data_IF_296508938838
#
_entry.id   IF_296508938838
#
_cell.length_a   1.000
_cell.length_b   1.000
_cell.length_c   1.000
_cell.angle_alpha   90.00
_cell.angle_beta   90.00
_cell.angle_gamma   90.00
#
_symmetry.space_group_name_H-M   'P 1'
#
loop_
_entity.id
_entity.type
_entity.pdbx_description
1 polymer ?
#
# COMPACT_ATOMS: atom_id res chain seq x y z
N UNK A 1 10.82 -18.26 13.43
CA UNK A 1 11.43 -17.51 12.13
C UNK A 1 11.13 -15.96 13.10
N UNK A 2 11.90 -15.06 12.79
CA UNK A 2 11.86 -13.92 13.43
C UNK A 2 10.61 -13.28 13.18
N UNK A 3 9.58 -12.55 14.02
CA UNK A 3 8.30 -12.40 13.52
C UNK A 3 8.70 -10.24 12.58
N UNK A 4 7.69 -10.10 12.14
CA UNK A 4 7.69 -9.09 11.14
C UNK A 4 7.83 -7.90 11.68
N UNK A 5 9.50 -6.88 11.70
CA UNK A 5 10.09 -6.50 12.14
C UNK A 5 9.47 -4.78 12.31
N UNK A 6 8.92 -4.77 11.36
CA UNK A 6 8.42 -3.47 11.02
C UNK A 6 6.38 -2.90 11.40
N UNK A 7 6.12 -1.71 11.92
CA UNK A 7 4.99 -1.16 11.83
C UNK A 7 4.16 -0.87 10.62
N UNK A 8 3.39 -0.93 10.41
CA UNK A 8 2.20 -1.56 9.70
C UNK A 8 1.55 -0.02 9.35
N UNK A 9 1.30 0.68 8.25
CA UNK A 9 0.74 1.95 7.52
C UNK A 9 -0.31 1.09 6.70
N UNK A 10 -1.60 1.46 6.88
CA UNK A 10 -2.91 1.05 5.72
C UNK A 10 -3.18 2.26 5.36
N UNK A 11 -3.30 2.53 4.10
CA UNK A 11 -3.88 3.69 3.49
C UNK A 11 -5.50 3.25 3.18
N UNK A 12 -6.29 4.38 4.18
CA UNK A 12 -7.60 4.03 3.34
C UNK A 12 -8.52 5.58 3.62
N UNK A 13 -7.67 6.56 3.79
CA UNK A 13 -8.34 8.04 3.66
C UNK A 13 -8.87 8.53 2.66
N UNK A 14 -8.47 8.09 1.51
CA UNK A 14 -9.62 8.40 0.05
C UNK A 14 -10.73 8.37 -0.32
N UNK A 15 -10.86 9.44 -0.53
CA UNK A 15 -12.82 9.25 -1.41
C UNK A 15 -12.97 8.43 -2.45
N UNK A 16 -12.16 7.99 -2.91
CA UNK A 16 -12.56 6.72 -4.22
C UNK A 16 -13.63 7.47 -4.75
N UNK A 17 -13.08 8.03 -5.44
CA UNK A 17 -14.46 9.08 -6.46
C UNK A 17 -14.26 7.71 -7.97
N UNK A 18 -13.31 7.52 -8.27
CA UNK A 18 -13.61 6.15 -9.54
C UNK A 18 -14.57 5.08 -9.27
N UNK A 19 -14.58 5.32 -8.17
CA UNK A 19 -15.75 4.02 -7.58
C UNK A 19 -16.99 4.11 -8.05
N UNK A 20 -17.55 5.70 -8.17
CA UNK A 20 -18.99 6.10 -8.72
C UNK A 20 -20.07 5.83 -7.51
N UNK A 21 -21.00 5.33 -7.63
CA UNK A 21 -22.22 5.16 -6.81
C UNK A 21 -21.67 4.09 -5.60
N UNK A 22 -20.91 3.01 -5.82
CA UNK A 22 -20.41 2.48 -5.01
C UNK A 22 -19.76 3.46 -3.45
N UNK A 23 -19.19 4.80 -3.51
CA UNK A 23 -18.66 4.97 -2.52
C UNK A 23 -20.03 6.57 -1.75
N UNK A 24 -20.70 6.25 -2.47
CA UNK A 24 -21.89 7.21 -2.07
C UNK A 24 -22.52 7.39 -0.50
N UNK A 25 -22.43 6.37 -0.08
CA UNK A 25 -22.80 6.17 1.40
C UNK A 25 -22.01 5.10 2.31
N UNK A 26 -20.88 5.23 1.67
CA UNK A 26 -19.43 3.89 2.38
C UNK A 26 -17.97 4.15 1.57
N UNK A 27 -17.29 4.63 2.45
CA UNK A 27 -15.55 4.83 2.02
C UNK A 27 -15.50 3.52 1.26
N UNK A 28 -14.30 3.87 0.39
CA UNK A 28 -14.18 2.35 -0.32
C UNK A 28 -13.35 1.38 0.21
N UNK A 29 -12.82 1.69 0.82
CA UNK A 29 -12.04 0.19 2.10
C UNK A 29 -12.85 -0.39 2.61
N UNK A 30 -14.76 -0.46 2.29
CA UNK A 30 -15.61 -0.89 3.02
C UNK A 30 -16.29 -1.42 1.87
N UNK A 31 -15.96 -1.16 0.53
CA UNK A 31 -16.76 -2.30 -0.35
C UNK A 31 -16.36 -3.65 -0.45
N UNK A 32 -17.36 -4.38 -0.29
CA UNK A 32 -17.18 -6.13 -0.44
C UNK A 32 -16.25 -6.24 -1.64
N UNK A 33 -15.82 -7.43 -1.25
CA UNK A 33 -14.98 -8.33 -2.43
C UNK A 33 -14.98 -9.31 -2.07
N UNK A 34 -15.29 -10.51 -2.58
CA UNK A 34 -15.56 -11.88 -2.50
C UNK A 34 -16.22 -11.91 -0.94
N UNK A 35 -16.86 -11.07 -1.07
CA UNK A 35 -18.20 -10.96 0.43
C UNK A 35 -17.39 -10.93 1.37
N UNK A 36 -16.06 -9.88 1.62
CA UNK A 36 -15.48 -9.18 2.73
C UNK A 36 -15.09 -7.85 2.17
N UNK A 37 -14.81 -6.97 2.76
CA UNK A 37 -14.87 -5.22 3.13
C UNK A 37 -12.57 -5.38 2.21
N UNK A 38 -12.89 -4.55 1.29
CA UNK A 38 -11.26 -4.54 0.75
C UNK A 38 -10.38 -4.85 1.94
N UNK A 39 -10.59 -3.61 2.99
CA UNK A 39 -9.49 -3.25 4.14
C UNK A 39 -9.34 -4.76 4.35
N UNK A 40 -10.32 -5.35 4.66
CA UNK A 40 -9.96 -6.75 5.68
C UNK A 40 -9.08 -7.69 4.72
N UNK A 41 -9.14 -7.68 3.56
CA UNK A 41 -7.76 -7.96 2.37
C UNK A 41 -6.67 -7.65 3.09
N UNK A 42 -6.38 -6.56 3.45
CA UNK A 42 -5.11 -5.77 3.31
C UNK A 42 -4.91 -6.06 5.13
N UNK A 43 -5.78 -6.06 5.99
CA UNK A 43 -5.09 -6.32 7.17
C UNK A 43 -4.63 -8.06 7.75
N UNK A 44 -5.52 -8.47 6.85
CA UNK A 44 -5.04 -10.11 6.98
C UNK A 44 -3.91 -10.48 6.46
N UNK A 45 -3.03 -9.79 5.53
CA UNK A 45 -1.87 -9.51 4.87
C UNK A 45 -1.50 -9.24 6.62
N UNK A 46 -1.84 -8.39 6.67
CA UNK A 46 -0.69 -7.46 7.65
C UNK A 46 -0.74 -8.57 9.52
N UNK A 47 -1.66 -9.02 9.32
CA UNK A 47 -1.74 -10.32 10.56
C UNK A 47 -0.75 -11.30 10.20
N UNK A 48 -1.00 -12.03 8.88
CA UNK A 48 -0.73 -13.18 8.31
C UNK A 48 0.83 -12.60 8.15
N UNK A 49 1.93 -11.64 8.02
CA UNK A 49 2.96 -11.41 8.23
C UNK A 49 3.38 -11.22 9.82
N UNK A 50 2.42 -10.61 10.65
CA UNK A 50 2.78 -11.18 12.33
C UNK A 50 3.30 -9.36 12.38
N UNK A 51 2.33 -8.71 11.96
CA UNK A 51 2.46 -7.01 11.91
C UNK A 51 2.25 -6.95 13.54
N UNK A 52 3.05 -6.92 14.45
CA UNK A 52 2.28 -6.43 15.79
C UNK A 52 1.86 -5.12 15.78
N UNK A 53 1.73 -3.51 15.12
CA UNK A 53 1.25 -2.54 15.14
C UNK A 53 1.09 -2.01 13.94
N UNK A 54 -0.61 -1.71 13.61
CA UNK A 54 -1.23 -1.44 12.47
C UNK A 54 -1.52 -0.21 13.11
N UNK A 55 -1.42 0.67 12.26
CA UNK A 55 -2.42 2.07 11.67
C UNK A 55 -3.06 1.98 10.23
N UNK A 56 -4.14 2.75 10.44
CA UNK A 56 -5.16 3.08 9.29
C UNK A 56 -5.43 4.74 9.56
N UNK A 57 -5.31 5.12 8.71
CA UNK A 57 -5.93 6.62 7.89
C UNK A 57 -7.14 6.94 7.77
N UNK A 58 -7.73 7.92 8.11
CA UNK A 58 -9.20 7.57 7.58
C UNK A 58 -9.66 8.75 7.43
N UNK A 59 -10.43 9.24 6.84
CA UNK A 59 -11.13 10.82 6.30
C UNK A 59 -12.22 10.86 5.73
N UNK A 60 -12.64 10.12 4.64
CA UNK A 60 -14.31 10.27 3.51
C UNK A 60 -14.95 9.17 5.19
N UNK A 61 -15.92 9.29 5.47
CA UNK A 61 -16.94 8.85 6.40
C UNK A 61 -16.01 7.79 7.37
N UNK A 62 -15.36 8.66 8.41
CA UNK A 62 -14.35 8.07 9.31
C UNK A 62 -15.40 7.02 10.51
N UNK A 63 -16.21 7.70 10.38
CA UNK A 63 -16.91 7.13 11.86
C UNK A 63 -17.25 5.50 11.37
N UNK A 64 -17.54 5.49 9.67
CA UNK A 64 -17.98 3.87 9.64
C UNK A 64 -16.65 2.70 9.47
N UNK A 65 -15.49 3.75 8.91
CA UNK A 65 -14.03 2.81 8.90
C UNK A 65 -13.85 2.75 10.78
N UNK A 66 -14.20 3.67 12.21
CA UNK A 66 -13.82 3.69 13.09
C UNK A 66 -14.57 2.57 13.67
N UNK A 67 -15.75 2.30 13.50
CA UNK A 67 -17.37 1.13 13.46
C UNK A 67 -16.46 -0.33 13.11
N UNK A 68 -16.27 -0.10 11.80
CA UNK A 68 -15.40 -1.65 11.11
C UNK A 68 -14.33 -1.89 12.07
N UNK A 69 -13.17 -1.30 12.33
CA UNK A 69 -11.90 -1.12 12.80
C UNK A 69 -12.04 -1.57 14.18
N UNK A 70 -13.15 -1.40 15.24
CA UNK A 70 -13.71 -1.26 16.74
C UNK A 70 -13.32 -2.55 17.48
N UNK A 71 -13.03 -2.73 18.29
CA UNK A 71 -12.15 -4.07 18.86
C UNK A 71 -11.18 -4.89 18.15
N UNK A 72 -10.56 -4.41 17.17
CA UNK A 72 -9.52 -5.44 16.29
C UNK A 72 -8.17 -4.52 16.85
N UNK A 73 -7.96 -4.07 17.96
CA UNK A 73 -6.15 -3.35 18.39
C UNK A 73 -5.53 -3.08 17.10
N UNK A 74 -6.44 -2.33 15.91
CA UNK A 74 -5.64 -1.26 14.98
C UNK A 74 -5.70 0.11 15.52
N UNK A 75 -5.05 0.90 15.52
CA UNK A 75 -4.64 2.68 15.45
C UNK A 75 -5.41 3.23 14.57
N UNK A 76 -5.90 4.34 14.48
CA UNK A 76 -6.48 5.09 13.45
C UNK A 76 -5.80 6.43 13.24
N UNK A 77 -5.35 6.78 12.30
CA UNK A 77 -4.67 8.15 12.28
C UNK A 77 -6.17 9.14 11.79
N UNK A 78 -7.12 9.86 12.39
CA UNK A 78 -7.48 10.57 11.77
C UNK A 78 -6.99 11.81 10.82
N UNK A 79 -7.75 12.27 9.76
CA UNK A 79 -7.33 13.12 8.54
C UNK A 79 -8.53 14.00 8.71
N UNK A 80 -8.77 14.65 10.11
CA UNK A 80 -10.41 15.31 10.17
C UNK A 80 -10.64 16.80 9.28
N UNK A 81 -9.58 17.51 8.81
CA UNK A 81 -9.81 18.59 7.96
C UNK A 81 -10.08 18.72 6.53
N UNK A 82 -9.04 17.50 5.91
CA UNK A 82 -8.47 17.40 4.76
C UNK A 82 -7.66 16.29 4.66
N UNK A 83 -7.93 15.55 3.09
CA UNK A 83 -7.04 14.24 2.98
C UNK A 83 -5.13 15.15 2.92
N UNK A 84 -4.77 14.30 3.84
CA UNK A 84 -3.23 14.65 3.30
C UNK A 84 -2.41 14.10 2.71
N UNK A 85 -3.00 13.39 1.73
CA UNK A 85 -1.76 12.68 0.37
C UNK A 85 -1.46 11.19 1.36
N UNK A 86 -0.31 10.57 0.44
CA UNK A 86 0.13 9.48 0.87
C UNK A 86 1.03 10.12 1.94
N UNK A 87 2.03 10.45 1.45
CA UNK A 87 3.26 11.22 2.10
C UNK A 87 2.42 12.43 3.88
N UNK A 88 1.96 13.34 3.36
CA UNK A 88 1.39 14.22 4.63
C UNK A 88 0.50 13.05 5.65
N UNK A 89 -0.30 12.09 5.19
CA UNK A 89 -0.93 10.92 5.54
C UNK A 89 -0.05 9.79 6.43
N UNK A 90 0.90 9.57 5.87
CA UNK A 90 1.72 8.79 6.69
C UNK A 90 2.65 9.63 7.88
N UNK A 91 3.12 10.84 7.52
CA UNK A 91 3.46 11.93 8.03
C UNK A 91 2.63 12.18 9.87
N UNK A 92 1.19 12.26 9.61
CA UNK A 92 0.37 12.39 10.41
C UNK A 92 0.34 11.28 11.40
N UNK A 93 1.08 9.99 10.85
CA UNK A 93 0.61 8.70 11.74
C UNK A 93 1.86 8.04 12.16
N UNK A 94 2.84 8.75 11.96
CA UNK A 94 4.02 9.08 12.62
C UNK A 94 3.98 8.61 14.03
N UNK A 95 3.54 9.33 15.19
CA UNK A 95 3.62 9.32 16.26
C UNK A 95 3.00 7.77 17.34
N UNK A 96 1.82 7.43 16.32
CA UNK A 96 1.32 5.98 16.53
C UNK A 96 2.17 4.85 15.97
N UNK A 97 3.14 5.20 14.91
CA UNK A 97 3.82 3.93 13.97
C UNK A 97 5.10 3.85 15.08
N UNK A 98 5.86 4.87 15.65
CA UNK A 98 6.90 4.66 16.02
C UNK A 98 7.58 5.19 15.22
N UNK A 99 9.29 4.79 16.02
CA UNK A 99 10.38 5.36 14.88
C UNK A 99 10.86 4.07 14.09
N UNK A 100 11.58 4.55 13.48
CA UNK A 100 12.03 3.53 12.14
C UNK A 100 11.42 3.41 10.98
N UNK A 101 11.72 2.32 9.83
CA UNK A 101 11.49 1.85 9.31
C UNK A 101 9.83 1.33 9.16
N UNK A 102 9.02 1.86 8.26
CA UNK A 102 7.37 1.06 8.10
C UNK A 102 7.07 0.76 7.03
N UNK A 103 6.89 -0.19 7.22
CA UNK A 103 5.51 -1.40 6.05
C UNK A 103 4.39 -0.09 5.86
N UNK A 104 4.28 -0.54 4.24
CA UNK A 104 2.47 0.32 3.84
C UNK A 104 2.17 -0.85 3.02
N UNK A 105 1.01 -0.69 2.81
CA UNK A 105 0.00 -1.12 2.05
C UNK A 105 -1.35 -0.49 1.80
N UNK A 106 -1.38 -0.63 0.46
CA UNK A 106 -2.54 0.20 0.13
C UNK A 106 -4.12 -0.59 0.06
N UNK A 107 -5.14 0.07 0.84
CA UNK A 107 -6.55 -1.37 0.68
C UNK A 107 -6.84 -1.47 0.09
N UNK A 108 -6.77 -0.92 -1.30
CA UNK A 108 -7.71 -1.45 -2.38
C UNK A 108 -6.67 -2.14 -3.24
N UNK A 109 -6.03 -2.87 -2.95
CA UNK A 109 -4.73 -4.28 -3.47
C UNK A 109 -5.51 -5.26 -3.25
N UNK A 110 -5.68 -6.38 -4.58
CA UNK A 110 -5.96 -7.87 -3.91
C UNK A 110 -4.51 -8.60 -4.61
N UNK A 111 -3.90 -8.93 -3.81
CA UNK A 111 -2.52 -9.96 -3.44
C UNK A 111 -3.36 -11.19 -3.25
N UNK A 112 -2.15 -11.92 -4.22
CA UNK A 112 -1.91 -14.00 -4.68
C UNK A 112 -0.93 -14.08 -4.17
N UNK A 113 -0.18 -15.54 -4.16
CA UNK A 113 0.89 -15.77 -4.19
C UNK A 113 1.37 -15.81 -2.72
N UNK A 114 2.83 -15.52 -2.70
CA UNK A 114 3.55 -15.34 -1.41
C UNK A 114 2.94 -13.91 -0.38
N UNK A 115 3.23 -13.57 0.47
CA UNK A 115 2.49 -12.62 1.65
C UNK A 115 3.36 -11.59 0.93
N UNK A 116 3.02 -10.39 0.33
CA UNK A 116 3.78 -9.00 -0.16
C UNK A 116 4.75 -8.50 1.35
N UNK A 117 4.24 -8.43 2.41
CA UNK A 117 4.83 -7.69 3.63
C UNK A 117 5.80 -8.41 3.34
N UNK A 118 6.23 -10.45 3.64
CA UNK A 118 6.74 -11.10 3.93
C UNK A 118 8.06 -10.91 3.01
N UNK A 119 7.44 -11.06 1.81
CA UNK A 119 8.55 -10.63 0.21
C UNK A 119 9.19 -9.59 0.65
N UNK A 120 8.75 -8.25 1.33
CA UNK A 120 9.57 -7.21 1.37
C UNK A 120 10.32 -6.89 2.46
N UNK A 121 10.27 -7.52 3.63
CA UNK A 121 10.66 -7.76 4.92
C UNK A 121 12.36 -8.81 4.81
N UNK A 122 11.85 -9.75 3.55
CA UNK A 122 13.09 -10.63 3.54
C UNK A 122 14.21 -9.75 2.11
N UNK A 123 13.71 -8.96 1.51
CA UNK A 123 14.14 -8.26 0.68
C UNK A 123 15.26 -7.09 1.17
N UNK A 124 14.91 -6.62 2.41
CA UNK A 124 14.63 -5.38 2.87
C UNK A 124 16.71 -5.16 3.40
N UNK A 125 17.31 -4.13 3.01
CA UNK A 125 18.57 -3.90 3.41
C UNK A 125 18.45 -2.24 4.22
N UNK A 126 18.67 -2.30 5.20
CA UNK A 126 18.80 -1.25 5.82
C UNK A 126 20.21 -0.32 5.61
N UNK A 127 21.32 -0.86 5.19
CA UNK A 127 22.28 -0.14 4.88
C UNK A 127 22.09 0.66 3.98
N UNK A 128 21.37 -0.10 2.84
CA UNK A 128 21.31 0.32 1.30
C UNK A 128 20.03 1.36 0.82
N UNK A 129 18.81 1.06 1.94
CA UNK A 129 17.66 0.95 1.41
C UNK A 129 17.16 2.05 1.88
N UNK A 130 16.72 3.21 1.55
CA UNK A 130 15.48 4.30 2.46
C UNK A 130 14.43 3.80 1.36
N UNK A 131 13.93 3.41 0.52
CA UNK A 131 12.77 2.36 0.16
C UNK A 131 12.66 1.26 -0.48
N UNK A 132 11.88 0.38 -0.33
CA UNK A 132 11.89 -0.85 -1.28
C UNK A 132 10.02 -1.08 -1.39
N UNK A 133 9.89 -1.30 -2.76
CA UNK A 133 8.82 -0.78 -3.02
C UNK A 133 8.53 -2.48 -3.94
N UNK A 134 7.31 -3.03 -3.40
CA UNK A 134 6.84 -4.17 -4.45
C UNK A 134 6.53 -4.02 -5.95
N UNK A 135 6.90 -4.76 -6.93
CA UNK A 135 6.76 -4.05 -8.35
C UNK A 135 6.43 -5.43 -8.58
N UNK A 136 5.44 -4.94 -9.77
CA UNK A 136 4.51 -6.38 -11.02
C UNK A 136 5.26 -6.03 -12.39
N UNK A 137 5.83 -6.59 -13.18
CA UNK A 137 5.75 -6.26 -14.71
C UNK A 137 4.36 -5.97 -14.93
N UNK A 138 4.41 -4.62 -15.92
CA UNK A 138 3.13 -3.89 -16.24
C UNK A 138 1.80 -4.91 -16.81
N UNK A 139 3.11 -6.07 -17.72
CA UNK A 139 1.86 -7.38 -18.48
C UNK A 139 1.31 -8.15 -17.63
N UNK A 140 2.03 -8.49 -16.26
CA UNK A 140 1.15 -9.27 -15.07
C UNK A 140 -0.12 -7.81 -14.42
N UNK A 141 0.10 -7.14 -14.75
CA UNK A 141 -1.22 -6.11 -14.06
C UNK A 141 -2.38 -6.43 -14.40
N UNK A 142 -3.72 -6.66 -13.16
CA UNK A 142 -4.73 -6.82 -13.71
C UNK A 142 -5.13 -5.03 -13.29
N UNK A 143 -6.26 -4.92 -14.10
CA UNK A 143 -7.30 -3.59 -13.98
C UNK A 143 -6.54 -2.37 -13.58
N UNK A 144 -5.44 -2.10 -13.70
CA UNK A 144 -4.28 -1.47 -13.83
C UNK A 144 -4.59 -0.49 -15.37
N UNK A 145 -3.79 0.49 -15.23
CA UNK A 145 -3.60 1.44 -16.74
C UNK A 145 -2.20 1.35 -17.33
N UNK A 146 -2.26 1.52 -18.92
CA UNK A 146 -1.26 1.02 -20.10
C UNK A 146 -0.12 1.59 -19.81
N UNK A 147 0.31 1.84 -18.33
CA UNK A 147 1.50 2.79 -18.24
C UNK A 147 2.45 2.26 -17.13
N UNK A 148 3.59 1.62 -17.01
CA UNK A 148 4.39 1.19 -15.56
C UNK A 148 4.78 2.88 -15.36
N UNK A 149 5.04 2.69 -13.85
CA UNK A 149 5.84 3.63 -12.97
C UNK A 149 7.31 3.55 -12.73
N UNK A 150 7.37 2.60 -12.96
CA UNK A 150 9.27 2.20 -12.70
C UNK A 150 10.29 1.22 -13.26
N UNK A 151 11.01 1.70 -13.70
CA UNK A 151 11.90 0.53 -14.30
C UNK A 151 13.21 0.02 -13.04
N UNK A 152 13.17 -1.40 -13.46
CA UNK A 152 13.96 -1.93 -12.54
C UNK A 152 15.11 -2.34 -12.88
N UNK A 153 16.22 -1.86 -12.10
CA UNK A 153 18.03 -2.38 -12.66
C UNK A 153 18.51 -3.63 -12.04
N UNK A 154 19.36 -4.30 -12.59
CA UNK A 154 19.51 -5.16 -12.24
C UNK A 154 20.17 -5.43 -10.63
N UNK A 155 20.28 -4.74 -10.10
CA UNK A 155 21.19 -4.19 -8.60
C UNK A 155 19.89 -3.83 -7.61
N UNK A 156 18.66 -3.91 -8.37
CA UNK A 156 17.54 -3.81 -7.76
C UNK A 156 17.28 -2.29 -7.39
N UNK A 157 17.91 -1.51 -7.77
CA UNK A 157 17.35 0.06 -8.05
C UNK A 157 16.32 0.24 -8.95
N UNK A 158 15.78 1.73 -8.81
CA UNK A 158 14.71 2.05 -9.55
C UNK A 158 14.69 3.29 -10.25
N UNK A 159 14.58 3.24 -11.13
CA UNK A 159 14.54 5.07 -11.98
C UNK A 159 12.93 4.95 -12.48
N UNK A 160 12.51 6.51 -12.63
CA UNK A 160 11.00 6.60 -13.30
C UNK A 160 10.70 5.41 -14.72
N UNK A 161 9.62 5.77 -14.89
CA UNK A 161 9.73 4.34 -15.68
C UNK A 161 9.26 5.56 -16.87
N UNK A 162 9.43 5.36 -18.60
CA UNK A 162 9.48 5.91 -19.83
C UNK A 162 8.29 4.81 -20.66
N UNK A 163 8.15 4.24 -20.19
CA UNK A 163 7.38 2.98 -21.39
C UNK A 163 7.93 1.74 -21.76
N UNK A 164 7.24 0.53 -22.33
CA UNK A 164 8.28 0.01 -22.78
C UNK A 164 7.37 -1.35 -21.35
N UNK A 165 9.39 -1.91 -21.07
CA UNK A 165 9.24 -3.25 -19.80
C UNK A 165 9.07 -2.31 -18.33
N UNK A 166 8.46 -1.34 -18.31
CA UNK A 166 8.22 -0.75 -16.97
C UNK A 166 7.62 -2.07 -16.36
N UNK A 167 7.48 -1.62 -14.90
CA UNK A 167 6.82 -2.23 -13.93
C UNK A 167 5.94 -1.66 -12.96
N UNK A 168 5.05 -1.48 -12.57
CA UNK A 168 3.82 -1.29 -11.94
C UNK A 168 3.92 -0.83 -10.53
N UNK A 169 3.98 -0.04 -9.59
CA UNK A 169 4.13 -0.36 -8.23
C UNK A 169 2.88 -0.58 -7.82
N UNK A 170 2.42 -2.09 -6.98
CA UNK A 170 1.35 -2.64 -6.33
C UNK A 170 0.40 -2.45 -4.78
N UNK A 171 1.13 -1.42 -4.39
CA UNK A 171 0.92 -0.61 -2.97
C UNK A 171 1.63 -1.30 -1.80
N UNK A 172 2.09 -2.06 -2.15
CA UNK A 172 3.18 -2.59 -0.63
C UNK A 172 4.72 -1.81 -0.75
N UNK A 173 4.89 -1.33 0.22
CA UNK A 173 6.44 -1.03 0.15
C UNK A 173 7.02 -1.24 2.15
N UNK A 174 8.10 -1.36 2.12
CA UNK A 174 9.11 -0.52 3.30
C UNK A 174 10.05 0.85 3.04
N UNK A 175 9.77 1.60 4.02
CA UNK A 175 10.12 2.89 3.76
C UNK A 175 10.62 3.34 5.11
N UNK A 176 11.74 4.42 5.00
CA UNK A 176 12.33 5.26 5.96
C UNK A 176 11.79 6.26 6.60
N UNK A 177 11.14 6.97 7.39
CA UNK A 177 10.32 7.99 7.63
C UNK A 177 11.22 9.07 7.73
N UNK A 178 12.56 9.51 8.10
CA UNK A 178 12.89 10.19 8.07
C UNK A 178 12.53 12.04 7.46
N UNK A 179 13.06 11.33 5.86
CA UNK A 179 12.47 12.40 5.26
C UNK A 179 10.82 12.78 5.22
N UNK A 180 10.23 11.73 5.10
CA UNK A 180 8.89 11.86 5.94
C UNK A 180 8.69 13.01 6.82
N UNK A 181 8.60 13.10 7.86
CA UNK A 181 9.19 13.91 9.06
C UNK A 181 9.70 15.02 9.10
N UNK A 182 10.87 14.80 7.74
CA UNK A 182 11.66 16.43 7.72
C UNK A 182 10.90 17.27 6.77
N UNK A 183 10.10 16.82 6.17
CA UNK A 183 8.96 17.53 4.67
C UNK A 183 8.56 18.48 5.78
N UNK A 184 9.15 20.10 5.13
CA UNK A 184 7.90 20.98 5.93
C UNK A 184 6.15 21.23 5.83
N UNK A 185 6.14 20.55 4.47
CA UNK A 185 4.13 20.15 4.23
C UNK A 185 3.28 19.58 5.21
N UNK A 186 2.32 20.08 5.15
CA UNK A 186 1.10 18.83 5.68
C UNK A 186 0.67 17.99 4.70
N UNK A 187 0.33 18.31 3.39
CA UNK A 187 -0.11 17.95 2.47
C UNK A 187 0.92 17.81 1.26
N UNK A 188 1.30 16.36 0.70
CA UNK A 188 2.28 15.83 0.04
C UNK A 188 1.82 14.38 -0.11
N UNK A 189 2.07 13.99 -1.29
CA UNK A 189 2.24 12.63 -1.90
C UNK A 189 3.55 11.47 -1.94
N UNK A 190 3.64 10.51 -1.24
CA UNK A 190 5.02 9.73 -1.67
C UNK A 190 5.87 10.21 -2.75
N UNK A 191 4.95 10.19 -3.53
CA UNK A 191 6.15 10.50 -4.91
C UNK A 191 7.24 11.34 -5.28
N UNK A 192 7.22 12.55 -4.17
CA UNK A 192 8.12 13.47 -3.48
C UNK A 192 9.41 12.93 -3.50
N UNK A 193 8.81 12.33 -2.28
CA UNK A 193 10.05 11.36 -1.27
C UNK A 193 11.14 10.09 -2.48
N UNK A 194 9.80 9.59 -3.21
CA UNK A 194 10.63 8.67 -3.91
C UNK A 194 11.34 9.37 -4.88
N UNK A 195 11.23 10.66 -5.80
CA UNK A 195 12.11 11.03 -6.19
C UNK A 195 13.38 11.42 -5.74
N UNK A 196 13.21 12.20 -4.35
CA UNK A 196 14.18 12.30 -3.54
C UNK A 196 15.65 11.26 -3.59
N UNK A 197 15.07 10.25 -2.99
CA UNK A 197 15.21 8.94 -3.21
C UNK A 197 15.96 8.22 -3.90
N UNK A 198 15.08 8.59 -5.32
CA UNK A 198 15.43 7.61 -6.73
C UNK A 198 16.88 8.53 -6.98
N UNK A 199 17.11 10.08 -6.70
CA UNK A 199 18.03 10.89 -7.28
C UNK A 199 18.93 10.52 -6.21
N UNK A 200 19.03 9.86 -5.06
CA UNK A 200 19.93 9.80 -3.95
C UNK A 200 20.68 8.00 -4.33
N UNK A 201 20.12 7.47 -4.66
CA UNK A 201 20.22 5.71 -5.49
C UNK A 201 19.78 5.01 -4.27
N UNK A 202 18.92 5.42 -3.41
CA UNK A 202 19.14 4.73 -2.08
C UNK A 202 16.99 4.15 -2.23
N UNK A 203 16.18 4.14 -3.50
CA UNK A 203 14.92 3.82 -3.61
C UNK A 203 15.28 2.22 -4.49
N UNK A 204 14.49 1.26 -3.81
CA UNK A 204 15.03 -0.22 -4.51
C UNK A 204 13.44 -0.67 -4.88
N UNK A 205 13.99 -1.52 -5.78
CA UNK A 205 12.26 -2.35 -5.94
C UNK A 205 12.57 -4.07 -5.95
N UNK A 206 11.24 -5.03 -5.54
CA UNK A 206 11.56 -6.31 -6.12
C UNK A 206 10.22 -6.61 -6.50
N UNK A 207 10.48 -7.88 -7.12
CA UNK A 207 9.35 -8.31 -8.19
C UNK A 207 8.28 -9.38 -7.28
N UNK A 208 7.20 -8.95 -7.32
CA UNK A 208 6.19 -9.80 -7.08
C UNK A 208 5.86 -11.04 -6.94
N UNK A 209 6.14 -12.53 -6.45
CA UNK A 209 6.15 -13.94 -6.87
C UNK A 209 4.91 -14.26 -7.09
N UNK A 210 3.53 -13.73 -7.17
CA UNK A 210 2.38 -13.99 -6.83
C UNK A 210 1.44 -12.80 -8.01
N UNK A 211 0.38 -12.74 -7.96
CA UNK A 211 -0.68 -11.73 -9.13
C UNK A 211 -1.03 -10.48 -7.93
N UNK A 212 -1.66 -9.11 -8.90
CA UNK A 212 -2.48 -8.41 -7.99
C UNK A 212 -3.11 -8.00 -8.91
N UNK A 213 -4.10 -7.18 -8.36
CA UNK A 213 -5.45 -6.97 -8.82
C UNK A 213 -5.57 -5.41 -8.16
N UNK A 214 -5.63 -3.99 -8.56
CA UNK A 214 -5.84 -2.95 -8.23
C UNK A 214 -7.86 -2.92 -8.56
N UNK A 215 -8.51 -2.66 -7.19
CA UNK A 215 -9.71 -2.49 -6.94
C UNK A 215 -10.04 -0.77 -7.16
N UNK A 216 -9.18 0.17 -8.52
CA UNK A 216 -9.61 1.28 -8.41
C UNK A 216 -10.70 1.63 -9.08
N UNK A 217 -11.39 0.61 -9.59
CA UNK A 217 -12.80 1.21 -10.38
C UNK A 217 -13.91 0.29 -10.70
N UNK A 218 -14.81 0.33 -10.78
CA UNK A 218 -16.07 -0.92 -10.46
C UNK A 218 -15.97 -2.58 -10.67
N UNK A 219 -15.10 -2.12 -12.52
CA UNK A 219 -14.74 -3.63 -12.90
C UNK A 219 -13.54 -4.45 -12.13
N UNK A 220 -13.33 -3.53 -11.38
CA UNK A 220 -11.61 -4.27 -10.85
C UNK A 220 -12.09 -4.87 -9.96
N UNK A 221 -13.62 -5.26 -9.21
CA UNK A 221 -13.96 -5.77 -7.95
C UNK A 221 -14.25 -7.44 -9.19
N UNK A 222 -14.70 -7.48 -9.86
CA UNK A 222 -14.71 -8.67 -10.33
C UNK A 222 -13.57 -9.37 -10.93
N UNK A 223 -12.54 -8.47 -11.54
CA UNK A 223 -11.09 -9.18 -11.35
C UNK A 223 -10.70 -9.56 -10.48
N UNK A 224 -10.54 -8.94 -9.68
CA UNK A 224 -10.20 -9.53 -8.20
C UNK A 224 -10.95 -10.45 -7.41
N UNK A 225 -12.09 -10.63 -7.19
CA UNK A 225 -12.81 -12.02 -7.18
C UNK A 225 -12.59 -13.34 -7.81
N UNK A 226 -12.07 -12.79 -9.36
CA UNK A 226 -11.84 -13.76 -10.10
C UNK A 226 -10.27 -14.36 -9.55
N UNK A 227 -9.28 -13.56 -9.47
CA UNK A 227 -8.13 -14.09 -8.93
C UNK A 227 -7.86 -14.52 -7.47
N UNK A 228 -8.97 -14.41 -6.57
CA UNK A 228 -9.10 -15.02 -5.51
C UNK A 228 -9.69 -16.05 -5.43
N UNK A 229 -10.82 -16.48 -6.50
CA UNK A 229 -11.23 -18.05 -6.85
C UNK A 229 -9.83 -19.00 -7.29
N UNK A 230 -9.29 -18.32 -8.42
CA UNK A 230 -8.19 -19.25 -8.69
C UNK A 230 -6.96 -19.09 -7.70
N UNK A 231 -6.45 -18.71 -6.88
CA UNK A 231 -5.73 -19.07 -6.24
C UNK A 231 -5.84 -19.55 -4.71
N UNK A 232 -7.38 -20.17 -5.05
CA UNK A 232 -8.10 -21.25 -3.80
C UNK A 232 -8.08 -22.55 -4.50
N UNK A 233 -7.64 -22.74 -5.56
CA UNK A 233 -7.61 -24.22 -6.49
C UNK A 233 -6.40 -24.55 -7.22
N UNK A 234 -5.00 -24.05 -6.44
CA UNK A 234 -3.70 -24.11 -6.83
C UNK A 234 -3.16 -24.30 -5.32
#
# INVERSE_FOLDING_TARGET
>A
MPGFPFPLMVFAAGFGTRMGTLTADRPKPLIPVAGRALIDHALEIGAQAGAARTVVNTHYRAEQMAAHLSGRGIAISHEADRILETGGGLKAALPLLGDGPVAILNSDGIWTGANPLSQLAAAWNPDRMEALLLLLPLHRSLAHGPKGDFRLAADGRISRGQGGEDHVYIGAQILRTERIAATPDAVFGLNRSWTEMIAAGTAFGVVHEGQWCDVGHPEGIAEAERLLQAGRHG
#
